data_IF_145261776787
#
_entry.id   IF_145261776787
#
_cell.length_a   1.000
_cell.length_b   1.000
_cell.length_c   1.000
_cell.angle_alpha   90.00
_cell.angle_beta   90.00
_cell.angle_gamma   90.00
#
_symmetry.space_group_name_H-M   'P 1'
#
loop_
_entity.id
_entity.type
_entity.pdbx_description
1 polymer ?
#
# COMPACT_ATOMS: atom_id res chain seq x y z
N UNK A 1 38.24 -18.28 0.35
CA UNK A 1 38.64 -20.11 0.49
C UNK A 1 39.25 -19.83 -0.61
N UNK A 2 40.90 -20.94 -0.44
CA UNK A 2 41.64 -20.78 -1.85
C UNK A 2 41.07 -22.37 -2.63
N UNK A 3 40.59 -22.26 -3.76
CA UNK A 3 40.48 -22.92 -4.87
C UNK A 3 41.31 -24.35 -4.79
N UNK A 4 42.53 -23.80 -4.45
CA UNK A 4 44.22 -24.98 -4.79
C UNK A 4 43.90 -25.44 -3.52
N UNK A 5 43.45 -25.07 -2.12
CA UNK A 5 43.98 -25.17 -1.06
C UNK A 5 42.98 -27.07 -0.71
N UNK A 6 41.88 -27.12 -1.40
CA UNK A 6 40.83 -27.54 -0.86
C UNK A 6 39.37 -27.66 -1.99
N UNK A 7 40.16 -28.45 -2.96
CA UNK A 7 39.31 -28.08 -4.76
C UNK A 7 37.36 -28.75 -4.39
N UNK A 8 37.73 -29.54 -3.24
CA UNK A 8 36.09 -30.04 -3.17
C UNK A 8 35.06 -29.61 -2.38
N UNK A 9 36.11 -28.76 -1.55
CA UNK A 9 35.15 -28.35 -0.38
C UNK A 9 34.71 -27.08 -0.89
N UNK A 10 36.42 -25.87 -1.53
CA UNK A 10 35.36 -24.90 -2.08
C UNK A 10 34.02 -25.05 -3.64
N UNK A 11 34.02 -26.35 -4.05
CA UNK A 11 33.20 -26.45 -4.83
C UNK A 11 31.88 -26.99 -4.23
N UNK A 12 31.95 -27.73 -3.02
CA UNK A 12 30.63 -27.72 -2.66
C UNK A 12 30.23 -26.23 -1.81
N UNK A 13 30.99 -25.53 -0.97
CA UNK A 13 30.57 -24.13 -0.68
C UNK A 13 30.01 -23.46 -1.74
N UNK A 14 30.18 -23.50 -2.86
CA UNK A 14 29.90 -22.78 -4.18
C UNK A 14 28.70 -23.26 -4.87
N UNK A 15 28.98 -24.58 -4.97
CA UNK A 15 27.19 -24.81 -5.17
C UNK A 15 26.29 -24.96 -4.37
N UNK A 16 26.70 -25.12 -3.08
CA UNK A 16 25.41 -24.54 -1.76
C UNK A 16 25.14 -22.90 -1.87
N UNK A 17 26.20 -22.36 -1.83
CA UNK A 17 25.69 -20.80 -1.29
C UNK A 17 24.98 -20.20 -2.93
N UNK A 18 25.12 -20.90 -3.98
CA UNK A 18 24.52 -20.82 -5.43
C UNK A 18 23.17 -21.47 -5.94
N UNK A 19 22.77 -22.36 -4.52
CA UNK A 19 21.86 -23.19 -3.90
C UNK A 19 20.63 -22.95 -3.24
N UNK A 20 21.02 -22.26 -2.25
CA UNK A 20 20.61 -21.80 -1.05
C UNK A 20 19.42 -21.78 -1.01
N UNK A 21 18.44 -21.58 -2.59
CA UNK A 21 16.65 -21.13 -2.79
C UNK A 21 16.37 -22.47 -2.95
N UNK A 22 17.03 -23.85 -2.87
CA UNK A 22 15.79 -24.80 -3.40
C UNK A 22 15.70 -25.39 -2.21
N UNK A 23 15.87 -25.05 -1.27
CA UNK A 23 15.06 -25.76 0.44
C UNK A 23 13.88 -25.38 0.49
N UNK A 24 12.92 -26.38 0.30
CA UNK A 24 10.97 -26.88 -0.02
C UNK A 24 10.66 -25.86 1.03
N UNK A 25 10.12 -24.30 0.74
CA UNK A 25 9.68 -23.91 2.08
C UNK A 25 8.50 -24.47 3.01
N UNK A 26 9.16 -24.71 4.43
CA UNK A 26 7.94 -25.85 5.34
C UNK A 26 7.55 -24.34 6.27
N UNK A 27 6.72 -23.92 5.51
CA UNK A 27 5.57 -23.34 6.56
C UNK A 27 4.97 -22.05 6.14
N UNK A 28 3.44 -21.70 6.00
CA UNK A 28 2.84 -20.70 5.05
C UNK A 28 2.96 -20.03 5.32
N UNK A 29 4.09 -18.71 5.88
CA UNK A 29 4.84 -18.17 5.50
C UNK A 29 5.70 -17.79 4.87
N UNK A 30 6.15 -19.01 4.59
CA UNK A 30 7.81 -19.03 3.64
C UNK A 30 7.10 -19.14 2.07
N UNK A 31 6.20 -19.62 2.30
CA UNK A 31 4.76 -19.89 0.98
C UNK A 31 4.90 -18.00 -0.03
N UNK A 32 5.00 -16.93 1.09
CA UNK A 32 4.64 -15.72 0.64
C UNK A 32 5.36 -15.19 0.25
N UNK A 33 7.08 -15.56 0.00
CA UNK A 33 8.36 -14.43 -0.10
C UNK A 33 8.56 -14.77 -1.56
N UNK A 34 9.01 -14.24 -2.15
CA UNK A 34 9.18 -14.26 -3.86
C UNK A 34 10.65 -15.13 -3.94
N UNK A 35 10.33 -16.31 -4.26
CA UNK A 35 11.45 -17.35 -4.60
C UNK A 35 11.99 -17.31 -5.97
N UNK A 36 13.31 -18.18 -6.06
CA UNK A 36 14.09 -18.11 -7.07
C UNK A 36 13.37 -20.04 -7.34
N UNK A 37 12.84 -19.80 -8.69
CA UNK A 37 11.77 -20.80 -9.20
C UNK A 37 12.80 -21.82 -9.86
N UNK A 38 14.02 -21.03 -10.63
CA UNK A 38 14.91 -22.45 -11.29
C UNK A 38 16.20 -21.11 -11.90
N UNK A 39 17.00 -22.30 -12.09
CA UNK A 39 18.54 -21.04 -12.85
C UNK A 39 19.15 -21.27 -13.92
N UNK A 40 19.63 -21.00 -15.12
CA UNK A 40 20.33 -21.08 -16.17
C UNK A 40 21.49 -20.62 -15.61
N UNK A 41 22.67 -21.32 -16.15
CA UNK A 41 24.26 -21.36 -15.69
C UNK A 41 25.03 -21.19 -17.38
N UNK A 42 25.70 -20.16 -17.26
CA UNK A 42 26.88 -20.18 -18.91
C UNK A 42 27.82 -20.10 -18.00
N UNK A 43 29.07 -21.17 -18.19
CA UNK A 43 30.48 -21.13 -17.71
C UNK A 43 31.53 -21.18 -18.97
N UNK A 44 32.56 -20.54 -18.32
CA UNK A 44 33.62 -20.30 -19.41
C UNK A 44 34.93 -20.33 -18.82
N UNK A 45 36.01 -20.04 -19.23
CA UNK A 45 37.54 -20.13 -19.04
C UNK A 45 37.33 -18.52 -17.76
N UNK A 46 36.73 -17.77 -18.16
CA UNK A 46 36.90 -16.70 -17.86
C UNK A 46 35.91 -15.79 -16.66
N UNK A 47 34.82 -16.43 -16.77
CA UNK A 47 33.62 -15.98 -16.56
C UNK A 47 32.37 -16.91 -16.06
N UNK A 48 31.80 -16.95 -15.04
CA UNK A 48 30.56 -17.71 -14.68
C UNK A 48 29.31 -16.27 -14.42
N UNK A 49 28.33 -16.86 -15.28
CA UNK A 49 26.80 -15.89 -15.09
C UNK A 49 25.79 -17.13 -14.51
N UNK A 50 25.45 -16.82 -13.92
CA UNK A 50 23.84 -17.39 -13.07
C UNK A 50 22.87 -16.54 -13.26
N UNK A 51 21.92 -17.29 -14.08
CA UNK A 51 20.90 -16.48 -14.13
C UNK A 51 19.62 -17.27 -13.40
N UNK A 52 18.86 -16.44 -12.43
CA UNK A 52 17.99 -16.97 -11.67
C UNK A 52 17.03 -17.13 -12.25
N UNK A 53 15.63 -17.78 -12.37
CA UNK A 53 14.47 -17.79 -13.09
C UNK A 53 13.68 -17.26 -12.02
N UNK A 54 12.59 -16.61 -12.44
CA UNK A 54 11.59 -15.89 -11.35
C UNK A 54 10.47 -16.67 -11.79
N UNK A 55 9.26 -16.82 -11.49
CA UNK A 55 7.97 -17.43 -12.15
C UNK A 55 6.89 -15.80 -11.69
N UNK A 56 7.14 -15.40 -10.51
CA UNK A 56 6.83 -14.13 -9.76
C UNK A 56 7.53 -13.31 -9.21
N UNK A 57 7.36 -11.74 -9.23
CA UNK A 57 8.07 -11.36 -8.57
C UNK A 57 9.61 -10.44 -8.63
N UNK A 58 9.96 -9.99 -7.88
CA UNK A 58 11.51 -9.46 -7.71
C UNK A 58 12.47 -10.30 -6.60
N UNK A 59 13.90 -10.25 -6.96
CA UNK A 59 14.37 -10.57 -5.83
C UNK A 59 14.98 -9.73 -5.20
N UNK A 60 14.43 -8.38 -5.09
CA UNK A 60 14.99 -7.21 -4.39
C UNK A 60 16.39 -6.39 -5.15
N UNK A 61 16.63 -4.94 -4.86
CA UNK A 61 17.51 -4.06 -5.09
C UNK A 61 18.42 -4.13 -3.98
N UNK A 62 19.59 -4.16 -5.17
CA UNK A 62 20.95 -4.71 -4.47
C UNK A 62 21.27 -6.80 -4.09
N UNK A 63 20.16 -7.28 -4.55
CA UNK A 63 20.00 -8.99 -4.23
C UNK A 63 21.69 -9.37 -5.06
N UNK A 64 22.11 -8.87 -6.93
CA UNK A 64 23.22 -9.25 -7.20
C UNK A 64 24.50 -8.94 -6.63
N UNK A 65 24.27 -7.49 -6.42
CA UNK A 65 25.56 -6.99 -5.61
C UNK A 65 26.04 -7.19 -3.96
N UNK A 66 24.82 -7.85 -3.21
CA UNK A 66 25.46 -8.07 -1.83
C UNK A 66 25.68 -10.05 -2.22
N UNK A 67 24.94 -10.74 -3.17
CA UNK A 67 25.21 -11.91 -3.34
C UNK A 67 26.83 -12.06 -3.95
N UNK A 68 27.09 -11.31 -4.93
CA UNK A 68 28.34 -11.43 -4.93
C UNK A 68 29.13 -10.71 -4.22
N UNK A 69 29.19 -9.89 -3.41
CA UNK A 69 29.94 -9.88 -2.51
C UNK A 69 29.84 -10.55 -1.05
N UNK A 70 28.86 -11.26 -1.09
CA UNK A 70 28.91 -12.21 0.30
C UNK A 70 29.70 -13.71 -0.53
N UNK A 71 29.53 -14.40 -1.46
CA UNK A 71 30.86 -15.10 -2.38
C UNK A 71 31.70 -14.97 -2.29
N UNK A 72 31.62 -13.48 -2.65
CA UNK A 72 33.40 -13.38 -2.73
C UNK A 72 34.65 -13.34 -1.56
N UNK A 73 33.69 -13.39 -0.07
CA UNK A 73 33.84 -13.21 1.50
C UNK A 73 34.36 -14.45 1.63
N UNK A 74 33.51 -15.13 0.77
CA UNK A 74 33.37 -17.06 1.47
C UNK A 74 34.67 -17.19 0.61
N UNK A 75 34.70 -17.11 -0.43
CA UNK A 75 35.38 -17.74 -1.69
C UNK A 75 36.23 -17.18 -2.50
N UNK A 76 37.37 -17.50 -3.06
CA UNK A 76 38.46 -16.70 -3.66
C UNK A 76 38.14 -17.03 -5.36
N UNK A 77 36.32 -16.74 -5.89
CA UNK A 77 35.79 -16.93 -7.10
C UNK A 77 36.68 -15.87 -8.22
N UNK A 78 37.65 -15.44 -8.02
CA UNK A 78 38.62 -14.57 -9.23
C UNK A 78 39.75 -15.30 -9.37
N UNK A 79 39.93 -16.51 -8.55
CA UNK A 79 40.96 -17.74 -8.84
C UNK A 79 40.47 -18.40 -9.78
N UNK A 80 39.51 -18.50 -10.34
CA UNK A 80 38.73 -19.57 -11.01
C UNK A 80 38.46 -18.93 -12.49
N UNK A 81 37.62 -17.69 -12.33
CA UNK A 81 37.20 -16.99 -13.21
C UNK A 81 37.45 -15.29 -13.10
N UNK A 82 38.46 -14.94 -14.05
CA UNK A 82 39.12 -13.57 -13.86
C UNK A 82 38.22 -12.33 -13.72
N UNK A 83 37.36 -12.57 -14.58
CA UNK A 83 36.40 -11.70 -15.40
C UNK A 83 35.29 -11.31 -14.32
N UNK A 84 34.91 -12.19 -13.29
CA UNK A 84 34.02 -12.01 -12.28
C UNK A 84 32.58 -12.72 -12.43
N UNK A 85 32.57 -13.32 -11.26
CA UNK A 85 30.75 -13.92 -10.74
C UNK A 85 29.65 -13.10 -11.30
N UNK A 86 28.48 -13.37 -12.62
CA UNK A 86 27.28 -12.51 -12.58
C UNK A 86 26.37 -13.04 -12.29
N UNK A 87 25.53 -12.74 -11.11
CA UNK A 87 24.03 -13.56 -10.69
C UNK A 87 22.82 -12.20 -11.07
N UNK A 88 22.23 -12.71 -11.73
CA UNK A 88 21.24 -12.09 -12.62
C UNK A 88 20.02 -12.81 -12.90
N UNK A 89 19.08 -11.92 -12.46
CA UNK A 89 17.57 -12.35 -12.31
C UNK A 89 16.72 -12.59 -13.59
N UNK A 90 16.14 -13.44 -14.51
CA UNK A 90 16.05 -13.72 -15.64
C UNK A 90 14.47 -13.88 -14.99
N UNK A 91 13.20 -13.49 -15.09
CA UNK A 91 11.79 -13.51 -15.27
C UNK A 91 11.11 -14.26 -16.64
N UNK A 92 10.54 -15.64 -16.35
CA UNK A 92 10.08 -16.24 -17.19
C UNK A 92 8.24 -15.89 -17.61
N UNK A 93 8.00 -15.21 -18.56
CA UNK A 93 6.73 -14.46 -18.48
C UNK A 93 6.07 -15.75 -18.50
N UNK A 94 5.97 -17.06 -18.75
CA UNK A 94 5.36 -18.06 -19.46
C UNK A 94 4.12 -18.40 -18.26
N UNK A 95 3.17 -18.13 -18.28
CA UNK A 95 1.75 -19.01 -17.49
C UNK A 95 1.90 -17.98 -16.07
N UNK A 96 2.07 -16.66 -16.18
CA UNK A 96 1.20 -16.23 -14.65
C UNK A 96 -0.34 -16.87 -14.28
N UNK A 97 0.12 -17.75 -13.45
CA UNK A 97 -1.09 -17.77 -12.51
C UNK A 97 -1.54 -17.03 -11.53
N UNK A 98 -2.53 -15.82 -11.84
CA UNK A 98 -2.94 -14.73 -11.60
C UNK A 98 -2.97 -14.10 -10.15
N UNK A 99 -2.06 -14.95 -9.34
CA UNK A 99 -2.97 -14.77 -7.88
C UNK A 99 -1.16 -14.20 -6.70
N UNK A 100 -0.65 -13.28 -7.47
CA UNK A 100 0.38 -12.37 -6.97
C UNK A 100 0.66 -11.34 -7.19
N UNK A 101 -0.03 -10.66 -8.26
CA UNK A 101 0.25 -9.16 -9.06
C UNK A 101 -0.63 -8.19 -8.18
N UNK A 102 -1.49 -8.57 -7.27
CA UNK A 102 -2.41 -7.49 -6.80
C UNK A 102 -1.24 -6.40 -5.81
N UNK A 103 -0.03 -6.76 -5.63
CA UNK A 103 0.48 -5.47 -4.75
C UNK A 103 1.22 -5.04 -5.33
N UNK A 104 2.27 -5.46 -6.38
CA UNK A 104 3.11 -4.14 -6.53
C UNK A 104 2.87 -3.42 -8.14
N UNK A 105 1.67 -3.66 -8.72
CA UNK A 105 0.72 -2.95 -9.97
C UNK A 105 0.44 -1.59 -8.61
N UNK A 106 0.23 -1.22 -8.07
CA UNK A 106 -0.27 -0.20 -7.35
C UNK A 106 0.92 0.88 -6.81
N UNK A 107 2.31 1.17 -7.04
CA UNK A 107 3.21 2.01 -6.65
C UNK A 107 2.72 3.44 -7.89
N UNK A 108 2.68 4.13 -7.78
CA UNK A 108 2.32 5.07 -9.12
C UNK A 108 3.44 5.34 -9.46
N UNK A 109 3.83 5.39 -10.88
CA UNK A 109 5.30 5.51 -11.50
C UNK A 109 5.48 7.36 -10.56
N UNK A 110 4.79 8.28 -10.14
CA UNK A 110 4.97 9.09 -9.76
C UNK A 110 5.96 8.83 -8.22
N UNK A 111 5.29 7.94 -7.75
CA UNK A 111 5.92 7.45 -6.24
C UNK A 111 7.61 7.22 -6.35
N UNK A 112 7.49 6.15 -7.20
CA UNK A 112 8.76 5.03 -7.53
C UNK A 112 9.75 6.66 -8.26
N UNK A 113 9.67 7.73 -8.57
CA UNK A 113 10.66 9.14 -8.86
C UNK A 113 10.46 9.20 -8.05
N UNK A 114 10.06 9.65 -6.90
CA UNK A 114 10.55 10.25 -5.47
C UNK A 114 10.83 9.50 -4.44
N UNK A 115 10.95 8.38 -4.77
CA UNK A 115 10.87 7.53 -3.19
C UNK A 115 11.92 7.82 -2.63
N UNK A 116 13.02 8.62 -2.68
CA UNK A 116 14.54 8.73 -1.73
C UNK A 116 14.40 10.29 -1.56
N UNK A 117 13.49 10.91 -2.29
CA UNK A 117 13.29 12.30 -1.51
C UNK A 117 11.51 12.11 -0.76
N UNK A 118 11.03 11.23 -0.71
CA UNK A 118 9.87 10.58 0.40
C UNK A 118 11.11 10.34 1.39
N UNK A 119 11.70 9.32 1.35
CA UNK A 119 12.45 8.68 2.67
C UNK A 119 13.29 9.75 3.53
N UNK A 120 14.02 10.50 2.61
CA UNK A 120 14.78 11.98 3.46
C UNK A 120 13.75 12.82 4.03
N UNK A 121 12.47 13.59 3.31
CA UNK A 121 11.74 13.67 4.09
C UNK A 121 10.76 13.36 5.47
N UNK A 122 10.64 12.01 5.26
CA UNK A 122 10.32 10.91 6.51
C UNK A 122 11.02 10.83 7.55
N UNK A 123 12.61 10.89 7.00
CA UNK A 123 13.76 10.97 8.18
C UNK A 123 13.86 12.65 8.82
N UNK A 124 13.74 13.42 7.66
CA UNK A 124 13.51 14.73 8.72
C UNK A 124 12.38 14.73 9.51
N UNK A 125 11.32 14.42 9.03
CA UNK A 125 10.10 15.21 10.06
C UNK A 125 10.37 14.28 11.56
N UNK A 126 11.06 12.66 11.05
CA UNK A 126 11.52 12.13 12.52
C UNK A 126 12.21 12.69 13.14
N UNK A 127 13.10 13.22 12.85
CA UNK A 127 13.96 14.36 13.23
C UNK A 127 13.58 15.88 14.25
N UNK A 128 12.57 16.05 13.56
CA UNK A 128 11.60 16.89 14.48
C UNK A 128 10.68 16.80 15.76
N UNK A 129 10.13 15.84 15.49
CA UNK A 129 8.97 15.08 16.37
C UNK A 129 10.22 14.44 17.39
N UNK A 130 11.17 13.80 16.96
CA UNK A 130 12.36 12.92 18.45
C UNK A 130 12.88 13.96 19.16
N UNK A 131 12.48 14.73 19.08
CA UNK A 131 13.43 16.16 19.80
C UNK A 131 13.23 15.95 21.58
N UNK A 132 11.95 16.01 21.86
CA UNK A 132 11.09 15.55 23.11
C UNK A 132 11.46 14.67 23.95
N UNK A 133 12.36 13.59 23.62
CA UNK A 133 12.13 12.53 24.63
C UNK A 133 14.16 12.29 25.18
N UNK A 134 14.21 12.99 26.64
CA UNK A 134 15.52 13.24 26.86
C UNK A 134 16.66 12.06 27.27
N UNK A 135 15.77 10.38 26.99
CA UNK A 135 16.36 9.42 27.56
C UNK A 135 17.03 8.68 26.82
N UNK A 136 17.08 9.02 25.19
CA UNK A 136 17.77 8.77 23.77
C UNK A 136 19.45 9.24 23.99
N UNK A 137 20.27 8.39 23.80
CA UNK A 137 21.88 8.78 24.02
C UNK A 137 22.23 9.80 22.40
N UNK A 138 22.97 10.27 22.43
CA UNK A 138 23.64 11.12 21.79
C UNK A 138 23.88 11.16 19.85
N UNK A 139 23.77 9.68 20.15
CA UNK A 139 24.41 9.33 18.98
C UNK A 139 23.43 8.99 17.42
N UNK A 140 22.02 8.87 17.65
CA UNK A 140 21.48 8.84 16.74
C UNK A 140 19.84 9.93 16.79
N UNK A 141 20.60 10.86 16.86
CA UNK A 141 19.52 11.88 17.28
C UNK A 141 19.84 12.94 16.14
N UNK A 142 19.10 13.31 14.79
CA UNK A 142 19.36 14.60 13.92
C UNK A 142 20.82 13.70 12.86
N UNK A 143 20.83 12.84 12.99
CA UNK A 143 21.79 12.08 11.51
C UNK A 143 20.86 12.61 10.21
N UNK A 144 21.89 13.25 9.26
CA UNK A 144 20.99 13.63 8.31
C UNK A 144 20.63 12.10 7.54
N UNK A 145 19.99 12.02 6.58
CA UNK A 145 19.49 10.80 5.83
C UNK A 145 20.46 10.02 5.03
N UNK A 146 21.78 10.64 4.38
CA UNK A 146 22.98 10.11 4.18
C UNK A 146 23.95 9.43 4.84
N UNK A 147 24.04 10.33 6.49
CA UNK A 147 24.60 9.19 7.65
C UNK A 147 23.70 8.08 8.14
N UNK A 148 22.80 7.68 7.98
CA UNK A 148 22.03 6.93 8.42
C UNK A 148 22.92 5.83 8.07
N UNK A 149 23.03 4.47 9.12
CA UNK A 149 23.09 3.28 8.81
C UNK A 149 22.06 2.49 7.83
N UNK A 150 22.47 1.51 6.90
CA UNK A 150 21.73 0.78 5.93
C UNK A 150 20.48 0.48 6.42
N UNK A 151 20.34 -0.11 8.09
CA UNK A 151 18.84 -0.53 8.23
C UNK A 151 18.14 0.44 8.49
N UNK A 152 18.31 2.11 9.29
CA UNK A 152 17.46 3.06 8.96
C UNK A 152 17.13 3.71 7.56
N UNK A 153 17.98 3.67 6.78
CA UNK A 153 17.55 4.44 5.43
C UNK A 153 16.41 3.28 4.53
N UNK A 154 16.87 2.23 5.29
CA UNK A 154 16.30 1.09 4.12
C UNK A 154 14.90 0.82 5.10
N UNK A 155 14.31 1.40 6.50
CA UNK A 155 13.53 2.13 7.45
C UNK A 155 12.82 2.79 6.68
N UNK A 156 13.23 4.26 6.46
CA UNK A 156 12.46 5.31 5.04
C UNK A 156 11.92 5.08 4.48
N UNK A 157 12.96 4.28 3.56
CA UNK A 157 12.22 3.71 2.16
C UNK A 157 11.50 3.05 2.03
N UNK A 158 10.97 1.56 3.32
CA UNK A 158 9.98 1.16 3.38
C UNK A 158 8.57 1.65 3.85
N UNK A 159 8.70 3.24 4.89
CA UNK A 159 7.60 3.75 5.13
C UNK A 159 7.40 4.54 3.85
N UNK A 160 7.88 4.99 3.11
CA UNK A 160 7.91 5.77 1.68
C UNK A 160 7.24 4.91 1.10
N UNK A 161 7.11 3.63 0.64
CA UNK A 161 6.45 2.43 -0.37
C UNK A 161 5.60 2.31 0.66
N UNK A 162 4.94 2.50 2.11
CA UNK A 162 3.61 2.02 2.27
C UNK A 162 2.41 3.10 1.94
N UNK A 163 3.44 4.27 2.15
CA UNK A 163 2.28 5.36 1.77
C UNK A 163 0.74 5.62 0.81
N UNK A 164 1.40 4.91 -0.22
CA UNK A 164 0.01 4.20 -1.76
C UNK A 164 -0.69 3.34 -1.05
N UNK A 165 -0.38 2.80 -0.08
CA UNK A 165 -0.84 1.50 0.51
C UNK A 165 -1.90 2.17 1.64
N UNK A 166 -1.51 3.01 2.38
CA UNK A 166 -2.56 3.90 3.87
C UNK A 166 -3.28 4.36 2.99
N UNK A 167 -2.99 5.41 1.90
CA UNK A 167 -3.59 6.03 1.25
C UNK A 167 -5.14 5.33 0.48
N UNK A 168 -5.09 4.37 0.45
CA UNK A 168 -5.66 3.12 -0.95
C UNK A 168 -6.65 2.99 0.05
N UNK A 169 -5.91 2.14 1.72
CA UNK A 169 -7.18 2.22 2.76
C UNK A 169 -8.17 2.75 3.12
N UNK A 170 -7.63 4.32 3.10
CA UNK A 170 -8.43 5.22 3.00
C UNK A 170 -9.67 5.68 1.82
N UNK A 171 -8.87 5.36 1.14
CA UNK A 171 -9.66 5.60 -0.37
C UNK A 171 -8.88 6.49 -1.27
N UNK A 172 -7.75 7.09 -0.94
CA UNK A 172 -7.29 8.32 -1.53
C UNK A 172 -6.27 7.75 -2.49
N UNK A 173 -5.80 8.52 -3.23
CA UNK A 173 -4.45 8.49 -4.11
C UNK A 173 -3.76 9.73 -3.95
N UNK A 174 -2.14 8.99 -4.43
CA UNK A 174 -2.05 10.62 -5.29
C UNK A 174 -1.17 10.91 -6.09
N UNK A 175 -1.53 12.15 -6.66
CA UNK A 175 -1.23 12.79 -8.09
C UNK A 175 -0.61 13.64 -7.64
N UNK A 176 -0.06 13.97 -8.77
CA UNK A 176 0.81 15.22 -9.23
C UNK A 176 0.38 16.51 -9.22
N UNK A 177 0.79 17.76 -8.53
CA UNK A 177 0.10 19.15 -8.60
C UNK A 177 0.15 19.86 -10.26
N UNK A 178 -0.80 20.51 -10.42
CA UNK A 178 0.00 20.90 -11.52
C UNK A 178 0.87 22.32 -11.57
N UNK A 179 1.31 23.15 -12.91
CA UNK A 179 1.78 24.49 -12.48
C UNK A 179 1.36 25.35 -11.45
N UNK A 180 -0.13 25.49 -11.91
CA UNK A 180 -0.39 26.66 -10.52
C UNK A 180 -1.26 26.41 -9.61
N UNK A 181 -0.67 24.71 -9.25
CA UNK A 181 -0.83 24.24 -7.57
C UNK A 181 0.71 24.64 -7.24
N UNK A 182 1.34 24.67 -8.41
CA UNK A 182 3.25 24.39 -7.76
C UNK A 182 3.35 26.12 -7.40
N UNK A 183 3.12 26.80 -8.56
CA UNK A 183 3.45 28.63 -8.54
C UNK A 183 2.64 29.11 -6.94
N UNK A 184 1.41 28.59 -6.75
CA UNK A 184 0.89 28.51 -5.45
C UNK A 184 1.67 28.92 -4.12
N UNK A 185 1.74 30.16 -3.28
CA UNK A 185 3.18 29.95 -2.21
C UNK A 185 2.71 29.51 -0.92
N UNK A 186 0.66 28.99 -0.85
CA UNK A 186 0.39 28.85 0.52
C UNK A 186 0.92 27.47 0.16
N UNK A 187 1.84 26.48 1.48
CA UNK A 187 1.55 25.10 2.00
C UNK A 187 0.24 25.10 2.36
N UNK A 188 0.44 23.81 2.43
CA UNK A 188 -0.65 23.06 3.15
C UNK A 188 -1.54 23.18 4.21
N UNK A 189 -0.18 23.78 5.25
CA UNK A 189 -0.71 24.24 6.90
C UNK A 189 -1.20 25.30 6.74
N UNK A 190 -0.58 26.39 5.63
CA UNK A 190 -1.16 27.29 5.87
C UNK A 190 -2.60 27.60 5.10
N UNK A 191 -2.84 26.60 3.89
CA UNK A 191 -3.97 26.50 3.51
C UNK A 191 -5.15 26.10 4.52
N UNK A 192 -4.49 25.01 5.44
CA UNK A 192 -5.81 24.32 6.36
C UNK A 192 -6.05 25.28 7.30
N UNK A 193 -4.63 26.12 7.74
CA UNK A 193 -5.40 26.93 8.62
C UNK A 193 -6.28 28.02 8.63
N UNK A 194 -6.09 29.09 6.81
CA UNK A 194 -6.95 29.47 6.18
C UNK A 194 -8.63 29.15 6.42
N UNK A 195 -8.57 27.76 6.11
CA UNK A 195 -10.21 27.40 6.21
C UNK A 195 -10.69 27.13 7.20
N UNK A 196 -9.64 26.63 8.03
CA UNK A 196 -10.44 26.84 9.95
C UNK A 196 -10.92 27.92 10.25
N UNK A 197 -10.21 29.56 9.76
CA UNK A 197 -10.51 30.48 10.35
C UNK A 197 -11.50 30.66 9.75
N UNK A 198 -11.69 30.55 8.73
CA UNK A 198 -13.09 30.98 7.58
C UNK A 198 -14.20 30.14 8.03
N UNK A 199 -14.09 28.68 8.28
CA UNK A 199 -15.24 27.84 8.38
C UNK A 199 -15.40 27.62 9.72
N UNK A 200 -15.08 27.99 10.89
CA UNK A 200 -14.75 27.78 12.75
C UNK A 200 -14.58 28.82 13.50
N UNK A 201 -13.92 29.73 12.47
CA UNK A 201 -13.17 31.37 13.55
C UNK A 201 -12.22 31.09 13.88
N UNK A 202 -11.53 32.44 14.32
CA UNK A 202 -10.15 32.47 14.67
C UNK A 202 -9.44 31.55 16.25
N UNK A 203 -8.41 31.28 16.31
CA UNK A 203 -7.99 30.48 17.44
C UNK A 203 -8.35 29.14 17.70
N UNK A 204 -8.93 28.59 16.65
CA UNK A 204 -8.63 26.74 16.69
C UNK A 204 -7.55 26.68 15.60
N UNK A 205 -7.10 25.50 16.11
CA UNK A 205 -5.83 24.68 15.05
C UNK A 205 -6.03 23.62 14.94
N UNK A 206 -5.57 23.09 13.85
CA UNK A 206 -5.75 21.95 13.01
C UNK A 206 -6.00 21.11 13.84
N UNK A 207 -5.40 20.79 15.26
CA UNK A 207 -5.49 19.63 16.05
C UNK A 207 -6.87 20.02 16.50
N UNK A 208 -7.66 20.59 16.87
CA UNK A 208 -8.80 21.09 17.52
C UNK A 208 -10.02 20.46 16.47
N UNK A 209 -9.83 20.12 15.24
CA UNK A 209 -10.91 19.69 13.98
C UNK A 209 -10.76 18.04 14.17
N UNK A 210 -11.95 18.22 14.29
CA UNK A 210 -12.04 16.34 14.27
C UNK A 210 -12.23 15.80 12.80
N UNK A 211 -12.67 16.89 11.74
CA UNK A 211 -12.99 16.91 10.46
C UNK A 211 -11.92 16.64 9.63
N UNK A 212 -12.14 16.09 8.22
CA UNK A 212 -11.71 16.27 7.56
C UNK A 212 -11.15 17.52 6.66
N UNK A 213 -10.13 18.00 6.30
CA UNK A 213 -10.01 18.94 5.85
C UNK A 213 -9.90 19.07 3.90
N UNK A 214 -10.46 19.82 3.02
CA UNK A 214 -10.60 19.72 1.80
C UNK A 214 -10.68 21.20 0.95
N UNK A 215 -10.21 20.61 -0.35
CA UNK A 215 -9.90 21.58 -1.05
C UNK A 215 -10.83 21.18 -2.38
N UNK A 216 -12.11 21.38 -2.76
CA UNK A 216 -12.59 20.99 -3.73
C UNK A 216 -12.82 22.11 -5.25
N UNK A 217 -12.35 21.68 -6.26
CA UNK A 217 -12.57 22.09 -7.53
C UNK A 217 -13.71 21.09 -7.93
N UNK A 218 -14.39 21.50 -9.46
CA UNK A 218 -15.51 21.05 -9.70
C UNK A 218 -15.44 19.35 -10.61
N UNK A 219 -14.01 18.97 -10.39
CA UNK A 219 -13.56 17.64 -10.78
C UNK A 219 -12.74 16.98 -9.88
N UNK A 220 -11.89 17.75 -8.81
CA UNK A 220 -11.14 17.02 -7.37
C UNK A 220 -11.24 17.36 -6.54
N UNK A 221 -11.23 16.59 -5.57
CA UNK A 221 -11.39 16.79 -4.11
C UNK A 221 -9.86 16.16 -3.55
N UNK A 222 -9.21 17.60 -2.86
CA UNK A 222 -7.93 17.25 -3.02
C UNK A 222 -7.81 17.60 -1.14
N UNK A 223 -7.32 16.33 -0.53
CA UNK A 223 -7.29 16.25 0.79
C UNK A 223 -6.18 16.96 0.99
N UNK A 224 -5.96 17.90 2.12
CA UNK A 224 -5.46 18.71 2.75
C UNK A 224 -5.02 17.93 4.44
N UNK A 225 -5.87 17.67 4.89
CA UNK A 225 -5.80 17.38 6.34
C UNK A 225 -6.84 15.76 6.48
N UNK A 226 -6.23 14.98 6.92
CA UNK A 226 -6.92 14.03 7.12
C UNK A 226 -8.20 14.03 8.58
N UNK A 227 -9.52 13.75 8.62
CA UNK A 227 -9.79 13.32 9.71
C UNK A 227 -9.24 12.53 11.00
N UNK A 228 -9.81 12.78 12.25
CA UNK A 228 -8.95 12.24 13.52
C UNK A 228 -8.75 10.75 13.10
N UNK A 229 -10.06 9.86 12.65
CA UNK A 229 -10.12 8.60 12.76
C UNK A 229 -9.29 7.84 11.41
N UNK A 230 -9.14 8.67 10.58
CA UNK A 230 -8.53 8.16 9.53
C UNK A 230 -6.65 8.12 9.76
N UNK A 231 -6.48 9.29 10.52
CA UNK A 231 -5.50 9.17 11.52
C UNK A 231 -5.05 8.27 12.17
N UNK A 232 -5.99 7.89 13.37
CA UNK A 232 -5.69 6.65 13.94
C UNK A 232 -5.74 5.45 13.68
N UNK A 233 -6.46 4.91 12.91
CA UNK A 233 -6.56 3.55 11.67
C UNK A 233 -5.39 3.25 11.10
N UNK A 234 -4.85 4.60 10.80
CA UNK A 234 -3.36 4.38 9.78
C UNK A 234 -2.09 4.44 10.68
N UNK A 235 -2.36 4.97 11.81
CA UNK A 235 -1.24 4.86 12.86
C UNK A 235 -1.43 3.59 13.52
N UNK A 236 -2.58 2.84 14.01
CA UNK A 236 -2.80 1.40 14.07
C UNK A 236 -1.79 0.74 13.14
N UNK A 237 -2.18 0.90 11.48
CA UNK A 237 -1.47 0.07 10.57
C UNK A 237 0.24 0.29 10.15
N UNK A 238 0.46 1.41 11.33
CA UNK A 238 1.94 1.65 10.60
C UNK A 238 2.58 1.16 11.84
N UNK A 239 1.95 1.31 13.20
CA UNK A 239 2.98 0.70 14.47
C UNK A 239 2.75 -1.00 14.20
N UNK A 240 1.63 -1.63 12.93
CA UNK A 240 2.01 -2.69 12.98
C UNK A 240 2.98 -3.75 11.86
N UNK A 241 3.19 -2.69 11.06
CA UNK A 241 3.95 -2.75 9.95
C UNK A 241 5.50 -2.48 10.42
N UNK A 242 5.25 -1.43 11.55
CA UNK A 242 7.65 -1.25 11.89
C UNK A 242 7.01 -2.31 12.82
N UNK A 243 6.01 -3.31 13.86
CA UNK A 243 6.30 -4.44 15.17
C UNK A 243 6.91 -5.16 13.98
N UNK A 244 5.90 -5.82 12.08
CA UNK A 244 6.80 -6.80 11.28
C UNK A 244 7.72 -6.64 11.14
N UNK A 245 8.55 -5.47 10.63
CA UNK A 245 9.46 -5.11 10.32
C UNK A 245 11.06 -5.32 11.62
N UNK A 246 10.25 -5.28 12.59
CA UNK A 246 11.08 -5.45 13.95
C UNK A 246 10.93 -6.74 14.20
N UNK A 247 9.98 -7.51 14.50
CA UNK A 247 10.13 -9.29 14.73
C UNK A 247 10.82 -9.84 13.70
N UNK A 248 10.95 -9.47 12.04
CA UNK A 248 11.76 -9.79 10.77
C UNK A 248 13.10 -9.94 11.05
N UNK A 249 13.44 -8.51 11.56
CA UNK A 249 15.03 -7.97 11.99
C UNK A 249 15.71 -8.74 13.07
N UNK A 250 15.01 -9.68 13.82
CA UNK A 250 15.01 -10.08 15.18
C UNK A 250 14.78 -9.54 16.49
N UNK A 251 14.47 -8.42 16.17
CA UNK A 251 14.14 -8.00 17.65
C UNK A 251 12.65 -8.38 18.66
N UNK A 252 13.18 -8.43 20.26
CA UNK A 252 12.32 -8.54 20.62
C UNK A 252 11.66 -7.74 22.16
N UNK A 253 10.91 -8.26 22.64
CA UNK A 253 9.68 -7.20 23.35
C UNK A 253 10.67 -7.08 24.82
N UNK A 254 11.04 -5.66 25.35
CA UNK A 254 11.50 -5.95 26.72
C UNK A 254 11.57 -4.43 27.45
N UNK A 255 11.37 -4.09 28.65
CA UNK A 255 10.79 -3.10 29.10
C UNK A 255 11.61 -1.79 29.06
N UNK A 256 12.68 -1.98 28.73
CA UNK A 256 13.98 -0.71 28.46
C UNK A 256 14.26 -1.43 26.61
N UNK A 257 14.56 -0.28 26.32
CA UNK A 257 14.90 -0.15 24.82
C UNK A 257 16.39 -0.32 24.60
N UNK A 258 16.70 -1.56 24.33
CA UNK A 258 18.33 -2.23 23.88
C UNK A 258 18.95 -1.88 22.80
N UNK A 259 19.51 -1.43 22.17
CA UNK A 259 19.64 -1.14 20.65
C UNK A 259 20.51 -2.38 20.33
N UNK A 260 21.61 -2.52 20.65
CA UNK A 260 22.72 -3.92 20.73
C UNK A 260 21.97 -4.82 20.68
N UNK A 261 21.44 -5.03 22.04
CA UNK A 261 19.92 -6.26 21.82
C UNK A 261 18.80 -6.59 21.24
N UNK A 262 18.59 -5.84 20.49
CA UNK A 262 16.92 -5.56 19.68
C UNK A 262 16.24 -5.26 20.68
N UNK A 263 15.92 -4.67 21.97
CA UNK A 263 14.89 -4.85 22.83
C UNK A 263 14.11 -3.79 22.32
N UNK A 264 13.11 -3.88 22.40
CA UNK A 264 12.22 -2.73 22.39
C UNK A 264 11.05 -2.69 23.17
N UNK A 265 10.18 -2.02 23.90
CA UNK A 265 9.34 -1.85 24.80
C UNK A 265 8.05 -1.66 24.29
N UNK A 266 7.82 -1.14 22.41
CA UNK A 266 6.94 -0.92 21.62
C UNK A 266 6.29 -2.44 21.30
N UNK A 267 7.32 -3.40 20.88
CA UNK A 267 6.79 -4.59 20.47
C UNK A 267 5.24 -5.46 20.96
N UNK A 268 4.44 -4.72 21.31
CA UNK A 268 3.45 -4.70 21.66
C UNK A 268 1.76 -4.69 20.95
N UNK A 269 0.43 -4.80 21.48
CA UNK A 269 -0.66 -4.71 20.71
C UNK A 269 -0.81 -2.98 20.48
N UNK A 270 -1.09 -2.38 20.21
CA UNK A 270 -1.51 -1.01 20.06
C UNK A 270 -1.79 -0.35 20.97
N UNK A 271 -2.98 -1.09 21.95
CA UNK A 271 -4.06 -0.78 23.02
C UNK A 271 -2.96 -0.73 24.13
N UNK A 272 -2.04 -1.49 24.39
CA UNK A 272 -0.88 -1.40 25.31
C UNK A 272 0.42 -0.34 25.47
N UNK A 273 0.39 0.02 24.43
CA UNK A 273 0.98 1.24 24.12
C UNK A 273 1.30 2.33 24.99
N UNK A 274 1.97 3.20 25.07
CA UNK A 274 1.78 4.38 26.26
C UNK A 274 1.37 5.65 24.90
N UNK A 275 0.47 6.79 25.15
CA UNK A 275 0.17 7.50 24.66
C UNK A 275 1.35 8.25 23.91
N UNK A 276 2.38 8.74 24.62
CA UNK A 276 3.53 9.15 24.22
C UNK A 276 4.07 8.20 23.03
N UNK A 277 4.10 6.77 22.89
CA UNK A 277 4.56 6.13 22.12
C UNK A 277 3.54 6.13 20.55
N UNK A 278 2.51 5.97 20.72
CA UNK A 278 1.52 6.07 19.57
C UNK A 278 1.56 7.29 19.27
N UNK A 279 1.82 8.29 19.78
CA UNK A 279 1.93 9.77 19.40
C UNK A 279 3.14 9.67 18.15
N UNK A 280 4.36 8.82 17.80
CA UNK A 280 5.01 8.89 16.85
C UNK A 280 4.51 8.46 15.63
N UNK A 281 3.63 7.30 15.92
CA UNK A 281 2.82 6.46 14.60
C UNK A 281 1.14 7.61 14.48
N UNK A 282 1.04 8.67 15.28
CA UNK A 282 0.25 9.57 14.37
C UNK A 282 0.41 10.51 14.08
N UNK A 283 1.71 11.32 14.66
CA UNK A 283 2.49 12.05 14.38
C UNK A 283 3.14 11.53 12.48
N UNK A 284 3.48 10.45 12.34
CA UNK A 284 4.08 10.22 10.75
C UNK A 284 3.06 10.11 10.26
N UNK A 285 1.48 9.90 10.21
CA UNK A 285 0.46 9.93 9.33
C UNK A 285 0.05 11.23 9.29
N UNK A 286 -0.15 12.26 10.20
CA UNK A 286 -0.47 13.50 10.08
C UNK A 286 0.01 14.10 8.99
N UNK A 287 1.76 13.82 9.03
CA UNK A 287 2.63 14.82 8.18
C UNK A 287 2.53 14.25 6.57
N UNK A 288 1.97 13.52 6.37
CA UNK A 288 1.67 12.41 4.94
C UNK A 288 1.03 13.62 4.09
N UNK A 289 0.05 14.70 4.00
CA UNK A 289 -0.19 15.46 3.19
C UNK A 289 0.92 16.42 3.16
N UNK A 290 2.04 17.08 4.01
CA UNK A 290 3.10 17.78 3.87
C UNK A 290 4.09 17.51 3.61
N UNK A 291 4.82 16.22 3.46
CA UNK A 291 5.70 15.21 2.53
C UNK A 291 5.46 15.27 1.67
N UNK A 292 4.43 14.83 0.96
CA UNK A 292 3.36 14.89 -0.64
C UNK A 292 3.72 16.62 -1.06
N UNK A 293 3.43 17.11 -0.42
CA UNK A 293 3.03 19.06 -0.77
C UNK A 293 4.53 19.11 -1.18
N UNK A 294 5.32 19.26 0.10
CA UNK A 294 7.07 18.97 -0.70
C UNK A 294 7.22 18.99 -1.45
N UNK A 295 6.91 17.77 -2.04
CA UNK A 295 7.69 16.87 -3.20
C UNK A 295 6.64 17.46 -4.73
N UNK A 296 5.90 18.28 -4.43
CA UNK A 296 5.27 18.39 -5.69
C UNK A 296 4.05 17.58 -5.85
N UNK A 297 3.29 16.89 -5.01
CA UNK A 297 2.76 15.69 -4.82
C UNK A 297 1.36 16.48 -4.09
N UNK A 298 -0.29 15.68 -4.26
CA UNK A 298 -0.62 15.88 -3.85
C UNK A 298 -1.76 14.76 -3.02
N UNK A 299 -2.89 14.70 -2.29
CA UNK A 299 -3.62 13.50 -2.33
C UNK A 299 -4.53 13.80 -2.76
N UNK A 300 -5.67 12.69 -3.47
CA UNK A 300 -7.12 13.38 -3.55
C UNK A 300 -7.63 12.22 -3.66
N UNK A 301 -9.18 12.17 -3.59
CA UNK A 301 -9.64 10.82 -3.46
C UNK A 301 -9.79 10.27 -4.92
N UNK A 302 -9.51 9.29 -4.50
CA UNK A 302 -9.66 7.88 -5.41
C UNK A 302 -11.37 8.19 -6.30
N UNK A 303 -10.93 7.87 -7.49
CA UNK A 303 -12.47 7.64 -8.48
C UNK A 303 -13.22 6.60 -7.88
N UNK A 304 -12.34 5.48 -6.78
CA UNK A 304 -13.11 4.36 -6.15
C UNK A 304 -14.01 4.73 -5.18
N UNK A 305 -12.94 5.75 -4.71
CA UNK A 305 -13.71 6.36 -2.95
C UNK A 305 -15.27 6.77 -3.41
N UNK A 306 -15.25 7.73 -4.35
CA UNK A 306 -15.95 8.79 -5.22
C UNK A 306 -17.33 7.44 -5.44
N UNK A 307 -17.15 6.87 -6.48
CA UNK A 307 -18.03 5.21 -6.88
C UNK A 307 -18.46 5.02 -5.75
N UNK A 308 -18.00 4.30 -4.90
CA UNK A 308 -18.45 3.75 -2.98
C UNK A 308 -19.28 4.42 -2.50
N UNK A 309 -19.37 5.84 -2.67
CA UNK A 309 -20.00 6.50 -1.86
C UNK A 309 -21.10 6.94 -2.87
N UNK A 310 -21.69 7.01 -4.25
CA UNK A 310 -22.18 6.80 -5.05
C UNK A 310 -23.26 5.75 -5.04
N UNK A 311 -22.63 4.53 -4.77
CA UNK A 311 -23.18 3.14 -4.61
C UNK A 311 -23.65 2.85 -3.64
N UNK A 312 -23.64 3.16 -2.23
CA UNK A 312 -24.23 3.50 -1.70
C UNK A 312 -25.55 4.14 -1.15
N UNK A 313 -25.01 5.36 -1.58
CA UNK A 313 -26.30 6.35 -1.98
C UNK A 313 -27.48 5.42 -2.41
N UNK A 314 -26.92 5.00 -3.85
CA UNK A 314 -28.19 4.39 -4.60
C UNK A 314 -28.79 3.35 -3.54
N UNK A 315 -27.63 2.38 -3.09
CA UNK A 315 -28.14 1.49 -2.54
C UNK A 315 -29.10 1.39 -1.62
N UNK A 316 -28.71 2.84 -0.51
CA UNK A 316 -29.85 3.03 0.45
C UNK A 316 -31.43 3.57 -0.05
N UNK A 317 -31.28 4.66 -1.19
CA UNK A 317 -32.09 5.54 -1.12
C UNK A 317 -32.70 5.05 -3.01
N UNK A 318 -32.41 4.35 -3.52
CA UNK A 318 -32.59 4.04 -4.69
C UNK A 318 -32.65 4.97 -6.10
N UNK A 319 -32.03 6.21 -5.46
CA UNK A 319 -31.90 6.77 -6.71
C UNK A 319 -30.98 7.44 -6.13
N UNK A 320 -30.27 8.46 -7.67
CA UNK A 320 -29.25 9.33 -7.34
C UNK A 320 -29.69 10.77 -7.31
N UNK A 321 -29.78 11.03 -6.00
CA UNK A 321 -30.02 12.73 -6.11
C UNK A 321 -28.82 13.63 -6.07
N UNK A 322 -29.23 14.63 -7.35
CA UNK A 322 -28.03 15.46 -7.45
C UNK A 322 -27.85 16.72 -6.59
N UNK A 323 -28.65 16.87 -5.35
CA UNK A 323 -28.41 17.56 -4.14
C UNK A 323 -28.23 16.99 -3.05
N UNK A 324 -28.00 16.12 -2.60
CA UNK A 324 -27.80 15.54 -1.32
C UNK A 324 -26.07 15.24 -1.40
N UNK A 325 -25.40 15.31 -0.83
CA UNK A 325 -23.76 15.20 -0.54
C UNK A 325 -24.19 13.87 0.02
N UNK A 326 -24.28 12.39 -0.21
CA UNK A 326 -24.56 10.84 0.25
C UNK A 326 -23.26 10.64 0.79
N UNK A 327 -21.93 11.54 0.41
CA UNK A 327 -20.64 11.55 1.21
C UNK A 327 -21.35 11.70 2.64
N UNK A 328 -21.84 12.94 3.23
CA UNK A 328 -22.20 12.73 4.67
C UNK A 328 -23.09 11.84 5.44
N UNK A 329 -23.88 11.31 5.10
CA UNK A 329 -24.47 10.34 5.03
C UNK A 329 -23.52 8.82 5.59
N UNK A 330 -22.85 8.54 4.24
CA UNK A 330 -21.86 7.58 4.51
C UNK A 330 -20.41 7.39 5.46
N UNK A 331 -20.24 9.21 5.77
CA UNK A 331 -19.63 9.48 6.75
C UNK A 331 -19.91 9.02 8.04
N UNK A 332 -21.34 8.95 8.36
CA UNK A 332 -22.05 8.67 9.60
C UNK A 332 -22.03 7.32 9.56
N UNK A 333 -21.85 6.45 8.98
CA UNK A 333 -21.91 4.86 9.20
C UNK A 333 -20.66 4.59 10.01
N UNK A 334 -20.53 3.59 10.69
CA UNK A 334 -19.72 2.89 11.14
C UNK A 334 -18.24 2.38 10.99
N UNK A 335 -17.22 2.74 11.61
CA UNK A 335 -15.44 2.24 10.77
C UNK A 335 -15.45 1.53 9.49
N UNK A 336 -16.25 0.11 10.19
CA UNK A 336 -15.85 -1.25 9.78
C UNK A 336 -17.13 -1.35 8.67
N UNK A 337 -18.02 -0.66 8.14
CA UNK A 337 -18.86 -0.61 7.66
C UNK A 337 -18.36 0.45 6.21
N UNK A 338 -17.75 1.62 6.31
CA UNK A 338 -17.32 2.37 5.88
C UNK A 338 -15.87 1.83 5.09
N UNK A 339 -15.50 1.31 5.79
CA UNK A 339 -14.02 0.28 5.09
C UNK A 339 -14.61 -1.58 4.24
N UNK A 340 -15.46 -1.67 4.79
CA UNK A 340 -16.29 -2.71 4.71
C UNK A 340 -17.17 -2.29 3.04
N UNK A 341 -17.45 -1.45 2.92
CA UNK A 341 -17.89 -0.73 1.40
C UNK A 341 -16.95 -0.04 0.84
N UNK A 342 -15.75 0.63 0.94
CA UNK A 342 -14.54 0.75 -0.24
C UNK A 342 -14.05 -1.11 -0.21
N UNK A 343 -13.79 -1.23 0.24
CA UNK A 343 -13.11 -3.14 0.06
C UNK A 343 -14.36 -3.63 -0.95
N UNK A 344 -15.93 -3.50 -0.76
CA UNK A 344 -16.86 -4.08 -1.92
C UNK A 344 -16.43 -3.40 -2.91
N UNK A 345 -16.38 -1.73 -2.99
CA UNK A 345 -16.25 -1.15 -4.39
C UNK A 345 -14.83 -1.87 -5.25
N UNK A 346 -13.52 -1.63 -4.25
CA UNK A 346 -12.70 -2.53 -5.11
C UNK A 346 -12.86 -3.80 -5.74
N UNK A 347 -13.67 -4.67 -4.81
CA UNK A 347 -13.69 -6.42 -5.36
C UNK A 347 -14.34 -6.12 -6.77
N UNK A 348 -15.14 -5.26 -7.13
CA UNK A 348 -16.26 -5.22 -8.33
C UNK A 348 -15.10 -4.69 -9.78
N UNK A 349 -13.47 -4.58 -9.56
CA UNK A 349 -12.94 -4.26 -10.08
C UNK A 349 -12.32 -6.28 -10.65
N UNK A 350 -12.16 -7.18 -9.82
CA UNK A 350 -12.26 -8.26 -9.85
C UNK A 350 -13.05 -8.91 -10.78
N UNK A 351 -14.56 -8.71 -9.95
CA UNK A 351 -15.70 -8.96 -10.76
C UNK A 351 -15.77 -8.84 -11.74
N UNK A 352 -15.87 -7.74 -12.29
CA UNK A 352 -16.20 -7.45 -13.48
C UNK A 352 -15.05 -7.80 -14.50
N UNK A 353 -13.99 -8.34 -14.08
CA UNK A 353 -12.61 -8.87 -15.22
C UNK A 353 -13.20 -10.55 -15.16
N UNK A 354 -13.64 -10.86 -14.48
CA UNK A 354 -13.66 -12.15 -14.75
C UNK A 354 -15.08 -12.71 -15.71
N UNK A 355 -15.64 -11.40 -16.28
CA UNK A 355 -16.31 -11.32 -17.34
C UNK A 355 -15.93 -10.26 -18.76
N UNK A 356 -14.13 -10.31 -18.14
CA UNK A 356 -13.65 -9.14 -19.41
C UNK A 356 -14.24 -7.75 -19.41
N UNK A 357 -14.70 -7.52 -18.07
CA UNK A 357 -15.11 -5.87 -18.07
C UNK A 357 -14.04 -5.24 -17.13
N UNK A 358 -13.42 -3.94 -17.85
CA UNK A 358 -12.45 -3.09 -16.76
C UNK A 358 -13.05 -1.43 -16.73
N UNK A 359 -12.86 -0.98 -15.67
CA UNK A 359 -12.83 0.07 -15.16
C UNK A 359 -11.95 0.91 -15.87
N UNK A 360 -12.08 2.43 -16.33
CA UNK A 360 -11.49 3.08 -16.90
C UNK A 360 -11.43 4.62 -16.61
N UNK A 361 -10.66 5.58 -17.26
CA UNK A 361 -10.89 6.75 -17.43
C UNK A 361 -11.95 7.44 -17.83
N UNK A 362 -13.02 8.24 -18.15
CA UNK A 362 -13.87 8.73 -18.96
C UNK A 362 -12.80 9.28 -20.13
N UNK A 363 -11.63 9.62 -20.28
CA UNK A 363 -10.89 9.45 -21.20
C UNK A 363 -10.28 8.45 -22.07
N UNK A 364 -10.30 7.76 -21.84
CA UNK A 364 -10.45 6.29 -22.33
C UNK A 364 -10.53 6.45 -24.06
N UNK A 365 -10.18 5.60 -25.13
CA UNK A 365 -10.93 5.92 -26.08
C UNK A 365 -12.42 4.76 -26.62
N UNK A 366 -12.05 3.89 -25.88
CA UNK A 366 -12.65 2.76 -25.96
C UNK A 366 -14.34 3.21 -25.45
N UNK A 367 -15.20 2.28 -25.85
CA UNK A 367 -16.42 2.84 -26.00
C UNK A 367 -17.00 1.96 -24.65
N UNK A 368 -18.12 3.30 -24.15
CA UNK A 368 -18.47 3.20 -22.74
C UNK A 368 -19.76 2.07 -22.67
N UNK A 369 -19.69 0.79 -21.78
CA UNK A 369 -20.65 -0.18 -21.69
C UNK A 369 -21.69 0.53 -20.89
N UNK A 370 -23.13 0.94 -21.30
CA UNK A 370 -24.03 1.16 -21.07
C UNK A 370 -24.81 0.57 -20.36
N UNK A 371 -25.15 -0.76 -20.75
CA UNK A 371 -25.70 -1.57 -19.84
C UNK A 371 -25.26 -3.32 -19.78
N UNK A 372 -25.52 -4.02 -18.92
CA UNK A 372 -25.49 -5.62 -18.63
C UNK A 372 -26.15 -6.01 -18.91
N UNK A 373 -26.31 -7.32 -19.38
CA UNK A 373 -27.48 -8.28 -19.75
C UNK A 373 -28.06 -8.71 -18.44
N UNK A 374 -28.81 -9.36 -18.36
CA UNK A 374 -29.24 -9.74 -16.45
C UNK A 374 -28.80 -10.81 -16.36
N UNK A 375 -27.85 -11.63 -16.94
CA UNK A 375 -27.19 -13.16 -16.83
C UNK A 375 -25.77 -12.78 -15.83
N UNK A 376 -25.42 -11.42 -16.32
CA UNK A 376 -24.16 -10.41 -16.33
C UNK A 376 -24.58 -9.94 -15.08
N UNK A 377 -25.88 -9.25 -14.50
CA UNK A 377 -26.50 -8.51 -13.52
C UNK A 377 -26.47 -9.62 -12.91
N UNK A 378 -26.99 -10.61 -12.60
CA UNK A 378 -27.04 -11.76 -11.94
C UNK A 378 -25.70 -11.98 -10.88
N UNK A 379 -24.88 -12.50 -11.75
CA UNK A 379 -23.77 -12.85 -11.50
C UNK A 379 -22.79 -11.98 -10.75
N UNK A 380 -22.90 -10.74 -11.14
CA UNK A 380 -21.91 -9.47 -10.98
C UNK A 380 -22.64 -9.21 -9.36
N UNK A 381 -23.97 -9.43 -9.24
CA UNK A 381 -24.80 -9.01 -7.52
C UNK A 381 -24.88 -10.21 -7.05
N UNK A 382 -24.50 -11.85 -7.26
CA UNK A 382 -24.07 -12.73 -6.92
C UNK A 382 -22.70 -12.86 -5.81
N UNK A 383 -21.73 -12.58 -7.02
CA UNK A 383 -20.07 -12.62 -6.53
C UNK A 383 -20.02 -11.62 -5.66
N UNK A 384 -20.71 -10.22 -5.68
CA UNK A 384 -20.07 -9.06 -5.01
C UNK A 384 -20.91 -9.28 -3.48
N UNK A 385 -21.78 -10.35 -3.21
CA UNK A 385 -22.69 -10.69 -2.10
C UNK A 385 -21.65 -11.48 -1.29
N UNK A 386 -21.22 -12.58 -2.01
CA UNK A 386 -20.52 -13.73 -1.63
C UNK A 386 -19.07 -13.25 -0.89
N UNK A 387 -18.68 -12.15 -1.92
CA UNK A 387 -17.29 -11.38 -1.05
C UNK A 387 -17.73 -10.74 0.04
N UNK A 388 -18.32 -9.99 0.03
CA UNK A 388 -18.83 -9.05 1.31
C UNK A 388 -19.42 -10.17 2.37
N UNK A 389 -19.98 -11.72 2.45
CA UNK A 389 -20.30 -13.02 3.05
C UNK A 389 -19.54 -13.37 3.67
N UNK A 390 -17.90 -13.25 2.49
CA UNK A 390 -16.94 -13.70 3.00
C UNK A 390 -16.04 -12.65 3.87
N UNK A 391 -15.60 -11.32 3.46
CA UNK A 391 -15.02 -10.63 4.92
C UNK A 391 -15.59 -10.45 6.06
N UNK A 392 -17.28 -10.58 5.71
CA UNK A 392 -17.98 -10.18 7.20
C UNK A 392 -17.96 -11.64 8.28
N UNK A 393 -17.85 -12.76 7.48
CA UNK A 393 -16.80 -14.25 7.82
C UNK A 393 -15.69 -13.90 8.61
N UNK A 394 -14.51 -12.87 8.24
CA UNK A 394 -13.25 -12.92 8.48
C UNK A 394 -13.22 -11.79 9.69
N UNK A 395 -14.20 -11.63 10.36
CA UNK A 395 -13.89 -10.18 11.28
C UNK A 395 -15.08 -10.49 12.18
N UNK A 396 -15.53 -11.75 11.90
CA UNK A 396 -16.13 -11.80 12.97
C UNK A 396 -17.74 -11.47 13.19
N UNK A 397 -18.18 -10.52 12.17
CA UNK A 397 -19.11 -9.29 12.06
C UNK A 397 -20.78 -10.04 11.45
N UNK A 398 -21.12 -10.43 12.47
CA UNK A 398 -21.88 -12.12 11.96
C UNK A 398 -23.94 -11.73 12.65
N UNK A 399 -23.67 -9.62 13.00
CA UNK A 399 -24.59 -9.32 13.33
C UNK A 399 -25.79 -8.99 12.52
N UNK A 400 -25.59 -8.70 11.45
CA UNK A 400 -26.54 -8.43 9.87
C UNK A 400 -27.17 -9.50 10.16
N UNK A 401 -28.87 -9.01 9.83
CA UNK A 401 -30.35 -9.94 9.21
C UNK A 401 -29.67 -10.48 8.04
N UNK A 402 -28.90 -9.76 7.02
CA UNK A 402 -28.45 -10.00 5.46
C UNK A 402 -27.30 -10.99 5.52
N UNK A 403 -26.25 -11.22 6.74
CA UNK A 403 -25.78 -12.54 6.78
C UNK A 403 -25.78 -13.45 6.92
N UNK A 404 -26.73 -14.24 5.43
CA UNK A 404 -26.93 -15.36 4.56
C UNK A 404 -25.84 -15.33 3.35
N UNK A 405 -26.23 -16.73 3.08
CA UNK A 405 -25.65 -16.82 1.45
C UNK A 405 -26.44 -16.59 0.70
N UNK A 406 -25.95 -15.83 -0.68
CA UNK A 406 -26.80 -15.38 -1.72
C UNK A 406 -27.92 -16.03 -1.72
N UNK A 407 -27.98 -17.52 -1.97
CA UNK A 407 -29.34 -18.54 -2.38
C UNK A 407 -30.64 -18.45 -1.20
N UNK A 408 -29.65 -17.61 0.13
CA UNK A 408 -31.31 -17.55 1.03
C UNK A 408 -31.28 -16.40 1.71
N UNK A 409 -30.59 -15.43 0.66
CA UNK A 409 -31.44 -14.11 0.58
C UNK A 409 -32.46 -13.63 0.48
N UNK A 410 -33.33 -12.28 1.14
CA UNK A 410 -34.29 -12.15 0.85
C UNK A 410 -34.25 -11.68 -0.58
N UNK A 411 -35.54 -11.71 -1.17
CA UNK A 411 -36.06 -11.26 -2.38
C UNK A 411 -35.48 -9.78 -2.86
N UNK A 412 -35.77 -8.89 -1.85
CA UNK A 412 -36.08 -7.46 -1.86
C UNK A 412 -34.25 -7.11 -1.46
N UNK A 413 -33.67 -7.77 -0.84
CA UNK A 413 -32.49 -7.98 -0.78
C UNK A 413 -31.83 -7.82 -2.27
N UNK A 414 -31.82 -9.17 -2.59
CA UNK A 414 -31.50 -9.58 -3.96
C UNK A 414 -31.65 -8.26 -4.61
N UNK A 415 -32.81 -7.92 -5.20
CA UNK A 415 -33.35 -6.82 -5.84
C UNK A 415 -32.71 -5.78 -5.98
N UNK A 416 -32.11 -4.87 -4.99
CA UNK A 416 -31.38 -4.10 -4.17
C UNK A 416 -29.98 -4.17 -4.83
N UNK A 417 -29.27 -5.31 -4.39
CA UNK A 417 -28.35 -5.71 -5.08
C UNK A 417 -27.64 -5.57 -6.49
N UNK A 418 -29.18 -6.28 -7.57
CA UNK A 418 -28.92 -6.45 -8.80
C UNK A 418 -29.57 -4.63 -9.20
N UNK A 419 -30.37 -3.82 -8.64
CA UNK A 419 -30.43 -2.15 -9.30
C UNK A 419 -29.06 -1.73 -9.03
N UNK A 420 -28.50 -1.98 -8.12
CA UNK A 420 -26.91 -1.32 -8.04
C UNK A 420 -26.23 -1.78 -8.68
N UNK A 421 -25.97 -3.03 -9.48
CA UNK A 421 -25.13 -3.23 -10.13
C UNK A 421 -25.59 -2.65 -11.82
N UNK A 422 -27.15 -2.65 -11.89
CA UNK A 422 -27.70 -2.10 -12.94
C UNK A 422 -27.44 -0.65 -13.38
N UNK A 423 -27.04 -0.23 -12.31
CA UNK A 423 -26.84 1.22 -12.48
C UNK A 423 -25.32 1.43 -12.40
N UNK A 424 -24.39 0.82 -11.99
CA UNK A 424 -23.19 0.90 -12.14
C UNK A 424 -22.31 1.77 -13.49
N UNK A 425 -22.65 1.37 -14.36
CA UNK A 425 -22.32 2.31 -15.18
C UNK A 425 -22.74 3.84 -15.30
N UNK A 426 -23.87 4.40 -14.92
CA UNK A 426 -24.41 5.17 -15.10
C UNK A 426 -23.73 6.16 -13.58
N UNK A 427 -23.77 5.57 -12.38
CA UNK A 427 -22.71 6.01 -11.55
C UNK A 427 -21.21 5.94 -11.71
N UNK A 428 -20.66 5.20 -12.30
CA UNK A 428 -19.33 5.26 -12.65
C UNK A 428 -19.03 6.58 -13.91
N UNK A 429 -20.16 6.84 -14.75
CA UNK A 429 -20.04 8.11 -15.67
C UNK A 429 -20.36 9.78 -14.84
N UNK A 430 -20.44 9.38 -13.51
CA UNK A 430 -20.87 10.67 -12.58
C UNK A 430 -20.13 11.66 -12.91
N UNK A 431 -20.13 13.38 -12.86
CA UNK A 431 -19.23 13.84 -12.90
C UNK A 431 -17.62 13.71 -12.21
N UNK A 432 -18.41 13.65 -10.98
CA UNK A 432 -17.15 13.38 -9.75
C UNK A 432 -16.66 12.08 -9.60
N UNK A 433 -17.38 10.81 -10.60
CA UNK A 433 -16.39 9.67 -10.03
C UNK A 433 -15.66 9.41 -11.29
N UNK A 434 -16.03 9.97 -12.57
CA UNK A 434 -14.90 10.31 -13.79
C UNK A 434 -14.58 8.94 -14.21
N UNK A 435 -15.31 7.89 -14.28
CA UNK A 435 -14.99 6.30 -14.77
C UNK A 435 -15.92 5.73 -15.70
N UNK A 436 -15.97 5.06 -16.05
CA UNK A 436 -16.25 4.24 -17.70
C UNK A 436 -15.80 2.81 -17.47
N UNK A 437 -17.21 1.91 -17.85
CA UNK A 437 -16.67 0.13 -17.90
C UNK A 437 -16.73 0.02 -19.28
N UNK A 438 -15.63 -0.59 -19.51
CA UNK A 438 -15.43 -0.89 -21.38
C UNK A 438 -14.78 -2.66 -21.48
N UNK A 439 -15.37 -3.12 -22.59
CA UNK A 439 -14.70 -4.12 -22.74
C UNK A 439 -13.09 -4.59 -22.73
N UNK A 440 -12.74 -5.66 -21.73
CA UNK A 440 -11.43 -6.26 -21.89
C UNK A 440 -10.79 -6.45 -23.19
N UNK A 441 -9.55 -6.28 -23.99
CA UNK A 441 -8.89 -6.90 -25.16
C UNK A 441 -8.90 -8.16 -25.11
#
# INVERSE_FOLDING_TARGET
>A
MDPSASPISYLLIFCDELQEWNRRPYGVLDKKRNHVNDFDVEIDDEKIIVRYILKNGSMGLGFEEMKDEFINKVLDVRKIFPAKLSILPKVELDNIQRDSLSEDIRTPDVLMRNIEKLAVEINEQYNQTSGADEKVTYAEKKARFDELNSDLKMSNIRQAKSIPKKLSLIGCEIAHKTEDEIADADDVDTKVQKIINEKYGEGLTADDIDEEIIEETSKIVRILKFNKKDIYDLAIYEHDEWWDEKLGKGWIYGKQKVLEEKISPCLKEWKYLRDKDRQYDIDAIKNIPRILDNLGLKIIRSRFKALTYKMNQFYEYGKLDSNSSGELEFKNLDNNIQFSNFKQANQLIDILKEKGYEFVSLEDPREAVVSFDYDEIEHFAKREHESWYKLKLNINEVSSKNFVEWDNLDRKVKHKNRETIRHLPEMCSDEYVGLKIVRSE
#
